data_IF_210883173316
#
_entry.id   IF_210883173316
#
_cell.length_a   1.000
_cell.length_b   1.000
_cell.length_c   1.000
_cell.angle_alpha   90.00
_cell.angle_beta   90.00
_cell.angle_gamma   90.00
#
_symmetry.space_group_name_H-M   'P 1'
#
loop_
_entity.id
_entity.type
_entity.pdbx_description
1 polymer ?
#
# COMPACT_ATOMS: atom_id res chain seq x y z
N UNK A 1 -12.20 1.98 19.24
CA UNK A 1 -12.48 0.59 18.89
C UNK A 1 -13.07 0.84 17.22
N UNK A 2 -14.46 1.57 16.91
CA UNK A 2 -14.82 1.83 15.51
C UNK A 2 -13.60 2.47 14.91
N UNK A 3 -12.62 3.21 15.10
CA UNK A 3 -11.94 4.04 14.28
C UNK A 3 -11.00 2.71 13.91
N UNK A 4 -10.54 1.65 14.30
CA UNK A 4 -9.23 0.72 14.06
C UNK A 4 -10.02 -0.24 13.15
N UNK A 5 -11.70 -0.46 13.64
CA UNK A 5 -12.31 -1.61 12.85
C UNK A 5 -12.49 -0.76 11.32
N UNK A 6 -12.78 0.10 11.51
CA UNK A 6 -13.25 1.36 10.09
C UNK A 6 -11.33 1.03 9.10
N UNK A 7 -10.26 0.77 9.64
CA UNK A 7 -9.37 0.87 9.48
C UNK A 7 -8.76 -0.44 8.68
N UNK A 8 -9.67 -1.11 9.78
CA UNK A 8 -8.97 -2.36 9.40
C UNK A 8 -10.00 -3.20 8.28
N UNK A 9 -11.16 -2.73 8.01
CA UNK A 9 -11.65 -2.73 6.84
C UNK A 9 -11.42 -2.19 5.88
N UNK A 10 -10.52 -1.15 5.87
CA UNK A 10 -10.03 -0.19 4.47
C UNK A 10 -8.70 -1.26 4.76
N UNK A 11 -8.00 -1.80 4.79
CA UNK A 11 -7.12 -2.66 4.77
C UNK A 11 -7.49 -4.08 3.84
N UNK A 12 -8.37 -4.64 4.22
CA UNK A 12 -9.33 -5.66 3.89
C UNK A 12 -9.73 -5.05 2.33
N UNK A 13 -10.36 -4.11 1.93
CA UNK A 13 -10.32 -3.66 0.67
C UNK A 13 -9.22 -3.65 0.01
N UNK A 14 -8.10 -2.63 0.27
CA UNK A 14 -6.97 -2.41 0.20
C UNK A 14 -6.23 -4.00 -0.39
N UNK A 15 -6.34 -4.83 0.59
CA UNK A 15 -5.96 -6.72 -0.12
C UNK A 15 -6.88 -6.79 -0.98
N UNK A 16 -7.86 -6.57 -1.61
CA UNK A 16 -8.86 -7.07 -2.19
C UNK A 16 -8.63 -6.48 -3.98
N UNK A 17 -7.92 -5.13 -3.82
CA UNK A 17 -8.12 -4.29 -4.59
C UNK A 17 -6.27 -4.36 -5.19
N UNK A 18 -5.86 -4.86 -4.17
CA UNK A 18 -4.09 -5.61 -4.16
C UNK A 18 -3.80 -6.55 -5.15
N UNK A 19 -4.73 -7.16 -4.69
CA UNK A 19 -4.68 -8.60 -6.00
C UNK A 19 -5.31 -8.88 -7.56
N UNK A 20 -6.47 -7.34 -7.56
CA UNK A 20 -6.76 -7.14 -8.80
C UNK A 20 -5.54 -6.07 -9.46
N UNK A 21 -4.75 -5.06 -8.69
CA UNK A 21 -3.68 -4.48 -8.91
C UNK A 21 -2.28 -5.36 -9.49
N UNK A 22 -2.29 -6.51 -8.98
CA UNK A 22 -1.34 -7.45 -9.63
C UNK A 22 -1.82 -8.22 -10.70
N UNK A 23 -3.27 -8.56 -10.86
CA UNK A 23 -3.69 -9.15 -11.81
C UNK A 23 -3.69 -8.37 -13.21
N UNK A 24 -3.49 -6.91 -13.14
CA UNK A 24 -3.40 -6.15 -13.75
C UNK A 24 -2.22 -5.87 -14.36
N UNK A 25 -1.21 -5.84 -13.20
CA UNK A 25 0.31 -5.60 -13.77
C UNK A 25 0.99 -6.44 -14.00
N UNK A 26 0.32 -7.58 -14.06
CA UNK A 26 0.54 -9.11 -15.25
C UNK A 26 0.10 -9.04 -16.22
N UNK A 27 -1.33 -8.91 -16.70
CA UNK A 27 -1.30 -8.24 -17.91
C UNK A 27 -0.92 -7.20 -18.50
N UNK A 28 -0.53 -5.97 -18.06
CA UNK A 28 0.62 -4.73 -18.62
C UNK A 28 1.82 -5.70 -19.06
N UNK A 29 2.49 -6.15 -18.09
CA UNK A 29 3.64 -7.41 -18.60
C UNK A 29 3.75 -7.90 -19.61
N UNK A 30 2.96 -8.17 -19.95
CA UNK A 30 2.51 -9.49 -21.17
C UNK A 30 2.47 -8.39 -22.51
N UNK A 31 1.90 -7.34 -22.32
CA UNK A 31 2.01 -6.11 -23.37
C UNK A 31 3.29 -6.03 -22.99
N UNK A 32 4.01 -5.81 -22.84
CA UNK A 32 5.57 -4.77 -22.53
C UNK A 32 6.51 -5.97 -22.96
N UNK A 33 6.03 -6.67 -23.28
CA UNK A 33 7.35 -7.93 -23.84
C UNK A 33 7.95 -8.59 -22.40
N UNK A 34 7.33 -8.44 -21.48
CA UNK A 34 8.36 -9.59 -20.16
C UNK A 34 7.85 -10.61 -20.29
N UNK A 35 9.07 -11.51 -20.26
CA UNK A 35 9.20 -12.89 -20.56
C UNK A 35 8.30 -13.45 -19.39
N UNK A 36 7.14 -14.48 -19.67
CA UNK A 36 6.27 -15.28 -19.02
C UNK A 36 7.46 -16.74 -17.90
N UNK A 37 7.47 -17.05 -17.48
CA UNK A 37 8.69 -18.17 -17.10
C UNK A 37 7.81 -19.43 -16.81
N UNK A 38 5.95 -19.79 -16.81
CA UNK A 38 5.34 -20.67 -16.40
C UNK A 38 5.70 -21.69 -17.57
N UNK A 39 6.51 -21.70 -18.62
CA UNK A 39 6.83 -22.31 -19.47
C UNK A 39 7.70 -23.09 -19.13
N UNK A 40 8.75 -22.72 -18.64
CA UNK A 40 10.28 -23.25 -17.96
C UNK A 40 10.28 -23.46 -16.13
N UNK A 41 9.06 -24.08 -15.71
CA UNK A 41 9.28 -24.70 -14.53
C UNK A 41 9.88 -25.79 -14.68
N UNK A 42 11.33 -25.42 -13.80
CA UNK A 42 12.13 -26.93 -13.83
C UNK A 42 11.51 -28.07 -12.90
N UNK A 43 12.07 -29.49 -13.50
CA UNK A 43 10.99 -30.74 -12.51
C UNK A 43 11.58 -30.90 -11.28
N UNK A 44 12.63 -30.04 -11.15
CA UNK A 44 13.07 -30.48 -9.53
C UNK A 44 12.78 -29.54 -8.44
N UNK A 45 11.38 -28.50 -8.62
CA UNK A 45 10.62 -27.81 -7.62
C UNK A 45 11.87 -26.57 -7.54
N UNK A 46 12.67 -26.20 -8.21
CA UNK A 46 13.24 -25.07 -8.02
C UNK A 46 12.46 -24.19 -8.69
N UNK A 47 12.53 -22.64 -8.22
CA UNK A 47 11.68 -21.34 -8.87
C UNK A 47 13.10 -20.65 -9.58
N UNK A 48 12.84 -20.83 -10.69
CA UNK A 48 13.95 -20.09 -11.40
C UNK A 48 14.02 -18.15 -11.21
N UNK A 49 15.36 -18.00 -10.68
CA UNK A 49 15.80 -16.43 -10.52
C UNK A 49 14.76 -15.65 -11.42
N UNK A 50 14.65 -15.41 -13.15
CA UNK A 50 13.69 -15.23 -13.41
C UNK A 50 12.36 -15.03 -13.08
N UNK A 51 11.87 -16.00 -12.55
CA UNK A 51 10.63 -16.55 -12.62
C UNK A 51 10.40 -15.00 -10.82
N UNK A 52 11.43 -14.86 -9.93
CA UNK A 52 11.82 -14.45 -8.82
C UNK A 52 11.35 -12.78 -9.25
N UNK A 53 12.26 -12.68 -9.99
CA UNK A 53 12.55 -11.03 -10.48
C UNK A 53 11.09 -10.87 -11.58
N UNK A 54 10.58 -11.40 -12.30
CA UNK A 54 9.41 -10.84 -12.53
C UNK A 54 7.99 -11.09 -11.75
N UNK A 55 8.02 -11.60 -10.62
CA UNK A 55 6.73 -11.59 -9.53
C UNK A 55 7.28 -10.16 -8.71
N UNK A 56 8.29 -10.10 -8.92
CA UNK A 56 9.16 -8.47 -8.19
C UNK A 56 8.87 -7.64 -8.40
N UNK A 57 8.66 -7.43 -10.54
CA UNK A 57 8.50 -6.51 -11.12
C UNK A 57 7.45 -5.85 -10.83
N UNK A 58 6.05 -7.36 -10.88
CA UNK A 58 4.33 -7.29 -10.94
C UNK A 58 4.13 -6.39 -9.56
N UNK A 59 4.73 -7.08 -8.79
CA UNK A 59 4.79 -6.39 -7.15
C UNK A 59 5.27 -4.64 -7.50
N UNK A 60 6.18 -4.32 -8.04
CA UNK A 60 6.60 -3.14 -8.23
C UNK A 60 5.48 -1.98 -9.04
N UNK A 61 5.03 -2.58 -9.94
CA UNK A 61 3.97 -2.12 -11.23
C UNK A 61 2.77 -1.95 -10.30
N UNK A 62 2.05 -2.95 -9.25
CA UNK A 62 1.48 -2.91 -8.69
C UNK A 62 1.30 -2.20 -7.67
N UNK A 63 2.38 -1.93 -7.08
CA UNK A 63 2.58 -0.55 -5.73
C UNK A 63 2.46 0.94 -6.74
N UNK A 64 2.91 0.94 -8.08
CA UNK A 64 2.05 2.29 -8.36
C UNK A 64 0.82 2.67 -8.12
N UNK A 65 -0.38 1.42 -8.79
CA UNK A 65 -1.52 1.18 -8.72
C UNK A 65 -1.86 1.71 -7.07
N UNK A 66 -1.31 0.64 -6.12
CA UNK A 66 -1.91 0.57 -5.27
C UNK A 66 -1.39 2.29 -4.01
N UNK A 67 0.11 2.81 -4.45
CA UNK A 67 0.20 4.14 -3.96
C UNK A 67 -0.84 4.97 -4.01
N UNK A 68 -1.10 5.44 -5.57
CA UNK A 68 -2.47 6.43 -5.38
C UNK A 68 -3.91 6.13 -5.23
N UNK A 69 -3.87 4.85 -5.30
CA UNK A 69 -4.97 4.06 -4.39
C UNK A 69 -4.73 4.66 -3.02
N UNK A 70 -4.27 4.40 -1.93
CA UNK A 70 -4.00 4.59 -1.11
C UNK A 70 -3.91 6.18 -0.65
N UNK A 71 -3.25 7.13 -1.58
CA UNK A 71 -3.07 8.17 -1.56
C UNK A 71 -4.71 8.89 -1.24
N UNK A 72 -5.52 8.30 -2.62
CA UNK A 72 -7.00 8.45 -2.76
C UNK A 72 -7.57 8.46 -1.35
N UNK A 73 -7.47 7.60 -1.00
CA UNK A 73 -8.41 6.76 0.17
C UNK A 73 -8.12 8.12 1.31
N UNK A 74 -6.70 8.15 1.52
CA UNK A 74 -6.10 8.45 2.67
C UNK A 74 -6.23 10.47 2.49
N UNK A 75 -6.29 10.99 1.44
CA UNK A 75 -7.10 12.53 1.14
C UNK A 75 -8.87 12.25 1.36
N UNK A 76 -9.79 11.50 0.67
CA UNK A 76 -10.43 11.39 1.28
C UNK A 76 -10.85 11.42 2.52
N UNK A 77 -10.08 10.45 3.23
CA UNK A 77 -10.79 10.49 4.54
C UNK A 77 -10.38 11.61 5.75
N UNK A 78 -9.64 12.62 4.96
CA UNK A 78 -8.96 13.77 5.32
C UNK A 78 -7.96 13.72 6.66
N UNK A 79 -7.50 12.83 6.14
CA UNK A 79 -6.10 12.58 7.38
C UNK A 79 -5.13 13.98 7.91
N UNK A 80 -5.22 14.48 8.81
CA UNK A 80 -5.10 15.48 9.11
C UNK A 80 -3.72 16.10 9.52
N UNK A 81 -2.53 14.67 9.52
CA UNK A 81 -1.20 14.95 9.64
C UNK A 81 -0.68 13.56 9.63
N UNK A 82 0.93 14.13 9.25
CA UNK A 82 1.71 12.83 8.68
C UNK A 82 1.65 12.19 9.73
N UNK A 83 1.68 11.96 10.74
CA UNK A 83 1.94 10.85 12.05
C UNK A 83 0.29 10.23 12.04
N UNK A 84 -0.41 10.69 11.85
CA UNK A 84 -1.86 10.21 11.75
C UNK A 84 -2.24 9.26 10.18
N UNK A 85 -1.79 9.34 9.48
CA UNK A 85 -0.88 8.89 7.91
C UNK A 85 -0.50 7.63 8.22
N UNK A 86 0.84 7.95 8.83
CA UNK A 86 1.68 6.91 8.97
C UNK A 86 0.96 5.64 10.05
N UNK A 87 0.14 5.87 10.88
CA UNK A 87 -0.39 5.07 11.87
C UNK A 87 -1.78 4.44 11.26
N UNK A 88 -2.27 5.03 9.92
CA UNK A 88 -3.42 4.37 8.96
C UNK A 88 -2.71 3.51 8.39
N UNK A 89 -1.53 3.94 7.49
CA UNK A 89 -1.07 3.31 6.55
C UNK A 89 -0.56 2.17 7.55
N UNK A 90 -0.06 1.85 8.28
CA UNK A 90 0.89 0.76 9.23
C UNK A 90 -0.26 -0.34 8.95
N UNK A 91 -1.64 0.22 9.55
CA UNK A 91 -2.55 -0.56 9.98
C UNK A 91 -2.89 -1.14 8.27
N UNK A 92 -3.15 -1.08 7.61
CA UNK A 92 -3.38 -1.07 5.96
C UNK A 92 -2.37 -2.23 5.31
N UNK A 93 -1.01 -1.67 5.48
CA UNK A 93 -0.01 -2.81 5.28
C UNK A 93 0.13 -3.78 6.26
N UNK A 94 -0.18 -3.91 7.44
CA UNK A 94 0.16 -4.87 8.19
C UNK A 94 -1.20 -6.03 7.75
N UNK A 95 -2.75 -5.45 7.29
CA UNK A 95 -3.57 -5.80 7.22
C UNK A 95 -3.59 -6.75 5.51
N UNK A 96 -2.79 -5.95 4.50
CA UNK A 96 -2.39 -6.45 3.23
C UNK A 96 -1.02 -7.46 3.52
N UNK A 97 0.18 -7.18 4.29
CA UNK A 97 1.14 -8.14 4.52
C UNK A 97 0.77 -9.68 4.79
N UNK A 98 -0.19 -9.06 6.02
CA UNK A 98 -1.19 -10.78 6.04
C UNK A 98 -1.52 -11.23 4.84
N UNK A 99 -2.44 -10.56 4.21
CA UNK A 99 -3.21 -11.01 3.53
C UNK A 99 -2.45 -12.19 2.67
N UNK A 100 -1.13 -11.14 2.26
CA UNK A 100 -0.26 -11.78 1.09
C UNK A 100 0.34 -13.34 1.61
N UNK A 101 1.03 -13.12 3.46
CA UNK A 101 1.19 -14.00 3.77
C UNK A 101 0.49 -15.45 3.55
N UNK A 102 -0.74 -15.24 4.30
CA UNK A 102 -1.54 -16.30 4.00
C UNK A 102 -1.94 -16.73 2.30
N UNK A 103 -2.18 -15.93 1.41
CA UNK A 103 -2.08 -16.73 0.27
C UNK A 103 -0.48 -17.22 -0.32
N UNK A 104 0.23 -16.39 0.11
CA UNK A 104 1.68 -16.88 -0.29
C UNK A 104 1.83 -18.37 0.54
N UNK A 105 1.70 -18.66 1.52
CA UNK A 105 1.52 -19.79 1.98
C UNK A 105 0.80 -20.93 1.41
N UNK A 106 -0.51 -20.63 1.14
CA UNK A 106 -1.47 -21.85 0.19
C UNK A 106 -0.56 -22.05 -0.97
N UNK A 107 0.52 -21.07 -1.80
CA UNK A 107 1.20 -21.35 -2.94
C UNK A 107 1.97 -22.57 -3.01
N UNK A 108 2.55 -22.53 -1.52
CA UNK A 108 3.71 -23.54 -0.68
C UNK A 108 5.03 -23.57 -0.95
N UNK A 109 5.44 -22.36 -2.34
CA UNK A 109 6.64 -22.01 -2.96
C UNK A 109 7.24 -21.01 -2.84
N UNK A 110 6.64 -19.95 -2.95
CA UNK A 110 6.97 -18.31 -3.37
C UNK A 110 7.29 -17.74 -2.01
N UNK A 111 8.63 -17.47 -2.17
CA UNK A 111 8.83 -16.89 -0.48
C UNK A 111 8.60 -15.09 -0.60
N UNK A 112 7.16 -14.58 -0.57
CA UNK A 112 6.82 -13.19 -0.65
C UNK A 112 7.49 -12.70 -0.55
N UNK A 113 7.19 -12.52 0.75
CA UNK A 113 8.38 -11.42 1.31
C UNK A 113 10.28 -11.42 1.63
N UNK A 114 10.72 -12.93 0.80
CA UNK A 114 12.12 -12.58 0.00
C UNK A 114 12.23 -11.57 -0.81
N UNK A 115 10.99 -11.28 -1.68
CA UNK A 115 10.93 -10.22 -2.81
C UNK A 115 10.91 -8.93 -2.51
N UNK A 116 11.90 -8.38 -3.28
CA UNK A 116 12.15 -6.92 -3.47
C UNK A 116 10.86 -6.33 -3.56
N UNK A 117 10.48 -6.45 -4.66
CA UNK A 117 9.04 -5.65 -4.67
C UNK A 117 7.98 -6.11 -3.99
N UNK A 118 8.08 -6.92 -3.24
CA UNK A 118 6.75 -6.45 -2.38
C UNK A 118 7.00 -5.85 -1.17
N UNK A 119 8.25 -5.61 -0.79
CA UNK A 119 8.61 -4.29 0.57
C UNK A 119 8.14 -3.35 0.02
N UNK A 120 8.63 -2.87 -1.77
CA UNK A 120 8.12 -1.63 -2.66
C UNK A 120 6.58 -1.33 -2.59
N UNK A 121 5.86 -2.39 -2.23
CA UNK A 121 4.60 -2.83 -2.77
C UNK A 121 3.52 -2.21 -1.40
N UNK A 122 4.29 -2.73 -0.46
CA UNK A 122 3.78 -2.47 1.52
C UNK A 122 4.45 -1.34 1.52
N UNK A 123 5.40 -0.48 1.18
CA UNK A 123 6.04 0.79 1.40
C UNK A 123 4.70 1.78 0.90
N UNK A 124 4.43 1.77 -0.78
CA UNK A 124 3.42 2.46 -1.63
C UNK A 124 2.28 2.82 -0.47
N UNK A 125 1.95 1.44 -0.27
CA UNK A 125 0.59 1.62 1.00
C UNK A 125 0.31 2.27 2.20
N UNK A 126 1.70 2.11 2.62
CA UNK A 126 1.95 3.21 3.72
C UNK A 126 2.13 4.24 3.47
N UNK A 127 2.71 4.91 2.87
CA UNK A 127 3.17 6.36 1.78
C UNK A 127 1.84 6.64 1.68
N UNK A 128 0.92 6.24 1.18
CA UNK A 128 -0.12 6.93 0.65
C UNK A 128 -0.66 7.78 1.11
N UNK A 129 -1.32 7.47 3.08
CA UNK A 129 -1.98 8.11 3.24
C UNK A 129 -1.10 8.98 4.39
N UNK A 130 0.23 8.77 4.28
CA UNK A 130 1.20 9.47 4.86
C UNK A 130 1.63 11.03 4.25
N UNK A 131 1.24 10.91 2.73
CA UNK A 131 1.24 12.20 1.95
C UNK A 131 0.13 12.98 1.70
N UNK A 132 -1.23 12.01 1.79
CA UNK A 132 -2.25 13.09 2.16
C UNK A 132 -2.56 13.74 3.32
N UNK A 133 -2.00 13.10 4.24
CA UNK A 133 -1.51 14.04 5.50
C UNK A 133 -0.77 15.32 5.49
N UNK A 134 -0.03 15.28 4.57
CA UNK A 134 0.99 16.54 4.01
C UNK A 134 0.24 17.84 3.07
N UNK A 135 -0.53 16.43 2.23
CA UNK A 135 -1.23 17.57 1.29
C UNK A 135 -2.66 18.47 2.40
N UNK A 136 -2.90 18.01 2.88
CA UNK A 136 -3.85 18.56 4.15
C UNK A 136 -3.61 20.17 4.60
N UNK A 137 -4.36 21.10 3.92
CA UNK A 137 -4.16 22.34 4.57
C UNK A 137 -4.20 22.38 6.42
N UNK A 138 -3.22 23.10 7.07
CA UNK A 138 -2.89 22.72 8.49
C UNK A 138 -4.48 23.91 8.18
N UNK A 139 -5.31 23.67 9.55
CA UNK A 139 -6.53 24.68 10.29
C UNK A 139 -5.55 25.15 10.97
N UNK A 140 -5.18 26.42 10.84
CA UNK A 140 -5.05 27.51 11.89
C UNK A 140 -5.97 28.02 12.50
N UNK A 141 -5.99 28.10 13.69
CA UNK A 141 -7.09 27.72 14.42
C UNK A 141 -6.92 29.37 14.71
N UNK A 142 -7.65 30.29 14.06
CA UNK A 142 -8.15 31.48 14.48
C UNK A 142 -8.39 31.58 15.63
N UNK A 143 -7.94 32.74 16.58
CA UNK A 143 -8.80 33.60 17.51
C UNK A 143 -7.85 32.99 18.80
N UNK A 144 -6.83 33.54 19.03
CA UNK A 144 -6.16 33.80 20.64
C UNK A 144 -5.69 35.40 20.69
N UNK A 145 -5.49 35.86 19.67
CA UNK A 145 -4.94 37.54 19.02
C UNK A 145 -5.48 38.43 19.64
N UNK A 146 -7.07 38.15 19.72
CA UNK A 146 -7.73 39.66 20.33
C UNK A 146 -8.49 39.09 21.97
N UNK A 147 -8.31 38.34 22.27
CA UNK A 147 -8.48 38.09 23.75
C UNK A 147 -7.70 38.98 24.59
N UNK A 148 -6.26 39.41 24.28
CA UNK A 148 -5.23 40.33 24.76
C UNK A 148 -5.24 41.69 24.58
N UNK A 149 -6.24 42.58 23.75
CA UNK A 149 -6.15 43.44 23.19
C UNK A 149 -7.64 44.78 24.21
N UNK A 150 -8.13 43.74 24.78
CA UNK A 150 -9.91 44.45 25.29
C UNK A 150 -9.52 44.95 26.79
N UNK A 151 -8.13 44.96 27.29
CA UNK A 151 -7.76 44.97 28.61
C UNK A 151 -7.32 46.29 29.17
N UNK A 152 -7.87 47.93 28.90
CA UNK A 152 -6.96 48.92 29.25
C UNK A 152 -7.86 49.86 28.61
N UNK A 153 -8.93 50.87 28.97
CA UNK A 153 -9.42 51.83 28.93
C UNK A 153 -10.60 51.84 29.79
#
# INVERSE_FOLDING_TARGET
MRRILGDLGIGLLLAFVGQLAQMAASAVGRVLGLPFPYEMAPEDGSIPPALLTQISLTFVLAAVAMFLVSLVIGWLLKVPSVARGAARGAVWMAVVALSQFLLGLGEGVVPVFGLVGVWVYLAAILLGPVIAGLLQPSRSTPGRSEAAAGGSG
#
